data_IF_169064029604
#
_entry.id   IF_169064029604
#
_cell.length_a   1.000
_cell.length_b   1.000
_cell.length_c   1.000
_cell.angle_alpha   90.00
_cell.angle_beta   90.00
_cell.angle_gamma   90.00
#
_symmetry.space_group_name_H-M   'P 1'
#
loop_
_entity.id
_entity.type
_entity.pdbx_description
1 polymer ?
#
# COMPACT_ATOMS: atom_id res chain seq x y z
N UNK A 1 -21.86 -23.49 -13.83
CA UNK A 1 -22.13 -22.16 -12.78
C UNK A 1 -20.83 -21.17 -12.96
N UNK A 2 -20.48 -20.21 -13.45
CA UNK A 2 -19.20 -19.49 -13.49
C UNK A 2 -18.81 -19.15 -11.86
N UNK A 3 -18.11 -19.48 -11.42
CA UNK A 3 -17.24 -19.52 -10.11
C UNK A 3 -16.98 -17.58 -10.15
N UNK A 4 -17.73 -17.03 -9.96
CA UNK A 4 -17.47 -15.57 -9.72
C UNK A 4 -16.92 -15.19 -8.26
N UNK A 5 -16.09 -14.44 -7.69
CA UNK A 5 -15.67 -14.39 -6.58
C UNK A 5 -16.57 -13.32 -5.62
N UNK A 6 -17.66 -13.60 -4.62
CA UNK A 6 -17.95 -12.77 -3.74
C UNK A 6 -16.91 -12.47 -2.71
N UNK A 7 -18.06 -11.04 -2.35
CA UNK A 7 -16.93 -10.23 -1.08
C UNK A 7 -16.82 -11.01 0.22
N UNK A 8 -17.49 -11.92 0.15
CA UNK A 8 -18.04 -13.04 1.30
C UNK A 8 -16.44 -13.76 1.74
N UNK A 9 -16.21 -14.38 0.77
CA UNK A 9 -14.65 -15.18 -0.05
C UNK A 9 -13.29 -14.04 0.60
N UNK A 10 -14.02 -12.50 1.06
CA UNK A 10 -12.21 -12.31 0.43
C UNK A 10 -12.11 -12.06 2.68
N UNK A 11 -10.90 -12.00 2.90
CA UNK A 11 -10.42 -11.97 4.26
C UNK A 11 -10.78 -10.53 5.04
N UNK A 12 -10.46 -11.03 6.34
CA UNK A 12 -11.12 -9.49 7.21
C UNK A 12 -10.29 -8.34 6.60
N UNK A 13 -9.34 -8.14 6.21
CA UNK A 13 -8.26 -7.20 5.82
C UNK A 13 -8.70 -6.64 4.55
N UNK A 14 -9.63 -7.70 4.31
CA UNK A 14 -9.74 -6.78 2.64
C UNK A 14 -11.27 -6.27 2.48
N UNK A 15 -12.10 -6.31 3.75
CA UNK A 15 -13.29 -5.63 3.90
C UNK A 15 -13.08 -4.28 3.80
N UNK A 16 -14.35 -3.82 3.10
CA UNK A 16 -14.65 -2.44 2.94
C UNK A 16 -14.18 -1.65 4.20
N UNK A 17 -14.68 -1.92 5.37
CA UNK A 17 -14.58 -0.74 6.77
C UNK A 17 -13.12 -0.71 7.03
N UNK A 18 -12.51 -2.33 6.83
CA UNK A 18 -10.78 -2.34 7.27
C UNK A 18 -10.15 -1.03 6.02
N UNK A 19 -10.74 -0.90 4.89
CA UNK A 19 -9.64 -0.44 4.45
C UNK A 19 -10.00 1.02 4.23
N UNK A 20 -11.17 1.64 4.18
CA UNK A 20 -11.21 2.86 5.07
C UNK A 20 -10.79 3.32 6.62
N UNK A 21 -10.67 2.38 7.45
CA UNK A 21 -10.01 2.79 8.51
C UNK A 21 -8.40 2.79 8.39
N UNK A 22 -7.56 2.23 7.26
CA UNK A 22 -6.20 2.10 7.09
C UNK A 22 -6.03 3.57 6.10
N UNK A 23 -7.12 4.00 5.24
CA UNK A 23 -7.29 5.07 4.58
C UNK A 23 -7.35 6.62 5.49
N UNK A 24 -8.08 6.58 6.29
CA UNK A 24 -8.08 7.24 7.45
C UNK A 24 -7.43 7.67 8.36
N UNK A 25 -6.78 6.19 9.00
CA UNK A 25 -5.53 6.60 9.50
C UNK A 25 -3.89 6.70 8.58
N UNK A 26 -4.06 6.83 7.64
CA UNK A 26 -2.98 7.04 7.11
C UNK A 26 -3.08 8.64 6.47
N UNK A 27 -3.82 8.82 6.21
CA UNK A 27 -4.37 10.87 6.44
C UNK A 27 -3.52 11.14 7.49
N UNK A 28 -4.50 10.97 8.65
CA UNK A 28 -4.57 11.81 10.22
C UNK A 28 -2.93 11.49 10.12
N UNK A 29 -2.33 10.07 10.28
CA UNK A 29 -0.58 10.06 10.66
C UNK A 29 -0.14 11.17 9.46
N UNK A 30 -0.58 11.16 7.82
CA UNK A 30 0.35 12.04 7.37
C UNK A 30 0.13 13.96 7.96
N UNK A 31 -0.79 14.12 8.17
CA UNK A 31 -1.47 15.44 8.93
C UNK A 31 -1.05 15.28 10.54
N UNK A 32 -1.02 14.69 11.34
CA UNK A 32 -0.36 14.23 12.52
C UNK A 32 1.49 14.56 12.62
N UNK A 33 2.00 13.84 11.58
CA UNK A 33 3.11 14.19 11.25
C UNK A 33 4.04 15.78 10.63
N UNK A 34 3.26 16.16 9.73
CA UNK A 34 3.56 17.38 9.10
C UNK A 34 3.16 18.74 10.03
N UNK A 35 2.25 18.69 11.22
CA UNK A 35 2.12 19.60 12.02
C UNK A 35 3.16 19.09 12.97
N UNK A 36 3.74 17.76 13.52
CA UNK A 36 4.89 17.76 14.14
C UNK A 36 6.44 18.22 13.24
N UNK A 37 6.52 18.10 12.65
CA UNK A 37 7.66 18.64 11.66
C UNK A 37 7.87 19.98 11.09
N UNK A 38 6.48 20.25 11.62
CA UNK A 38 6.23 22.29 11.16
C UNK A 38 6.91 22.83 12.72
N UNK A 39 7.19 22.02 13.58
CA UNK A 39 7.59 22.97 15.01
C UNK A 39 9.26 22.34 15.18
N UNK A 40 10.10 22.19 13.88
CA UNK A 40 11.22 21.78 14.19
C UNK A 40 11.18 22.41 12.76
N UNK A 41 12.51 23.84 13.34
CA UNK A 41 12.70 24.69 11.90
C UNK A 41 14.25 24.34 11.33
N UNK A 42 14.63 22.95 11.93
CA UNK A 42 15.67 22.29 10.71
C UNK A 42 15.47 21.06 9.69
N UNK A 43 13.98 21.08 9.79
CA UNK A 43 13.38 20.07 8.74
C UNK A 43 13.00 20.95 7.43
N UNK A 44 13.35 20.58 6.29
CA UNK A 44 12.94 20.61 5.44
C UNK A 44 11.66 20.11 5.12
N UNK A 45 10.64 20.47 4.57
CA UNK A 45 8.49 20.08 4.77
C UNK A 45 8.50 19.71 3.22
N UNK A 46 9.61 20.44 2.52
CA UNK A 46 10.00 19.42 0.87
C UNK A 46 9.74 17.66 0.74
N UNK A 47 10.83 17.80 1.53
CA UNK A 47 10.88 15.84 2.08
C UNK A 47 9.94 15.23 2.53
N UNK A 48 9.39 15.78 3.17
CA UNK A 48 8.05 15.21 3.57
C UNK A 48 7.09 15.10 2.31
N UNK A 49 6.64 16.11 2.37
CA UNK A 49 5.70 16.27 0.64
C UNK A 49 6.13 15.57 -0.10
N UNK A 50 7.62 15.81 -0.74
CA UNK A 50 7.72 14.50 -1.69
C UNK A 50 8.17 13.10 -1.42
N UNK A 51 8.46 12.90 -0.12
CA UNK A 51 7.89 11.35 0.38
C UNK A 51 6.24 11.01 0.56
N UNK A 52 5.71 11.51 0.57
CA UNK A 52 4.22 11.52 0.85
C UNK A 52 3.70 11.05 -0.77
N UNK A 53 4.59 12.33 -1.66
CA UNK A 53 3.67 11.78 -2.85
C UNK A 53 4.00 10.87 -3.86
N UNK A 54 5.79 10.25 -3.27
CA UNK A 54 6.19 9.34 -4.09
C UNK A 54 5.63 7.93 -3.18
N UNK A 55 5.15 8.18 -1.90
CA UNK A 55 4.63 6.86 -1.65
C UNK A 55 3.09 6.75 -2.06
N UNK A 56 2.47 8.23 -2.43
CA UNK A 56 0.88 8.03 -2.91
C UNK A 56 1.27 7.00 -4.67
N UNK A 57 2.33 7.02 -5.45
CA UNK A 57 2.21 6.93 -6.40
C UNK A 57 3.08 5.15 -6.19
N UNK A 58 3.47 5.08 -5.86
CA UNK A 58 4.36 3.67 -5.39
C UNK A 58 2.54 2.31 -4.90
N UNK A 59 1.99 3.05 -3.82
CA UNK A 59 1.18 2.44 -2.94
C UNK A 59 0.27 2.24 -4.27
N UNK A 60 -0.22 2.67 -4.85
CA UNK A 60 -1.27 3.01 -6.06
C UNK A 60 -1.19 1.97 -6.88
N UNK A 61 0.14 2.25 -7.29
CA UNK A 61 0.95 1.12 -8.51
C UNK A 61 0.61 -0.44 -8.12
N UNK A 62 0.87 -0.19 -6.68
CA UNK A 62 0.72 -1.67 -6.17
C UNK A 62 -0.31 -2.24 -5.46
N UNK A 63 -1.44 -1.57 -5.06
CA UNK A 63 -2.58 -2.03 -5.16
C UNK A 63 -3.70 -2.54 -6.50
N UNK A 64 -2.72 -1.68 -7.11
CA UNK A 64 -3.28 -1.89 -8.89
C UNK A 64 -2.92 -3.07 -9.41
N UNK A 65 -1.77 -3.45 -9.44
CA UNK A 65 -1.03 -4.46 -9.70
C UNK A 65 -1.49 -5.96 -8.82
N UNK A 66 -1.38 -5.71 -7.74
CA UNK A 66 -2.27 -6.54 -6.36
C UNK A 66 -3.57 -7.27 -6.81
N UNK A 67 -4.56 -5.76 -7.22
CA UNK A 67 -5.95 -6.42 -7.75
C UNK A 67 -6.21 -6.67 -8.89
N UNK A 68 -5.48 -6.80 -9.99
CA UNK A 68 -5.00 -7.42 -11.09
C UNK A 68 -4.90 -8.56 -10.82
N UNK A 69 -3.70 -8.96 -10.35
CA UNK A 69 -3.44 -10.62 -9.98
C UNK A 69 -4.53 -10.73 -9.18
N UNK A 70 -4.97 -10.45 -8.26
CA UNK A 70 -6.20 -11.39 -7.71
C UNK A 70 -7.75 -11.27 -8.57
N UNK A 71 -7.46 -10.01 -9.58
CA UNK A 71 -9.03 -10.68 -10.47
C UNK A 71 -8.93 -12.07 -11.24
N UNK A 72 -7.55 -12.05 -11.63
CA UNK A 72 -7.40 -13.63 -12.53
C UNK A 72 -6.86 -14.68 -11.50
N UNK A 73 -6.19 -14.65 -10.57
CA UNK A 73 -6.14 -16.03 -9.74
C UNK A 73 -6.65 -15.89 -8.58
N UNK A 74 -7.18 -15.47 -7.51
CA UNK A 74 -7.35 -15.50 -6.54
C UNK A 74 -8.37 -16.82 -6.29
N UNK A 75 -9.58 -17.24 -6.80
CA UNK A 75 -10.24 -18.26 -6.98
C UNK A 75 -9.28 -19.49 -6.99
N UNK A 76 -8.32 -19.32 -7.62
CA UNK A 76 -7.39 -20.09 -8.32
C UNK A 76 -7.02 -20.74 -7.13
N UNK A 77 -5.90 -19.75 -6.44
CA UNK A 77 -5.48 -20.13 -5.20
C UNK A 77 -6.36 -20.87 -4.27
N UNK A 78 -7.45 -19.78 -4.03
CA UNK A 78 -8.29 -20.21 -2.87
C UNK A 78 -8.66 -21.66 -2.81
N UNK A 79 -9.19 -22.55 -4.20
CA UNK A 79 -9.19 -23.76 -4.45
C UNK A 79 -8.37 -24.65 -4.67
N UNK A 80 -6.92 -24.06 -4.33
CA UNK A 80 -5.58 -24.93 -4.24
C UNK A 80 -5.57 -25.24 -6.01
N UNK A 81 -6.05 -24.97 -7.02
CA UNK A 81 -5.97 -25.30 -8.61
C UNK A 81 -4.70 -24.95 -8.62
N UNK A 82 -3.52 -23.55 -8.04
CA UNK A 82 -2.44 -23.14 -8.59
C UNK A 82 -1.80 -22.70 -7.34
N UNK A 83 -0.33 -22.37 -6.89
CA UNK A 83 -0.11 -22.05 -5.75
C UNK A 83 -0.22 -20.80 -6.56
N UNK A 84 0.16 -19.67 -5.22
CA UNK A 84 0.52 -17.76 -5.08
C UNK A 84 2.00 -17.65 -5.98
N UNK A 85 2.72 -18.60 -6.24
CA UNK A 85 4.15 -18.71 -6.68
C UNK A 85 3.90 -18.72 -8.53
N UNK A 86 2.53 -19.70 -8.70
CA UNK A 86 2.31 -19.95 -9.90
C UNK A 86 1.21 -18.66 -10.53
N UNK A 87 0.57 -17.99 -9.91
CA UNK A 87 -0.08 -16.95 -10.25
C UNK A 87 0.64 -15.83 -11.21
N UNK A 88 0.35 -15.75 -12.32
CA UNK A 88 0.84 -14.90 -13.51
C UNK A 88 1.22 -13.03 -12.30
N UNK A 89 2.33 -12.92 -12.42
CA UNK A 89 2.99 -11.51 -12.35
C UNK A 89 3.07 -12.06 -10.70
N UNK A 90 3.26 -12.66 -9.82
CA UNK A 90 3.16 -13.10 -8.68
C UNK A 90 4.67 -12.53 -8.02
N UNK A 91 5.72 -13.28 -8.52
CA UNK A 91 7.07 -12.81 -8.20
C UNK A 91 7.34 -11.27 -8.62
N UNK A 92 7.06 -10.57 -9.66
CA UNK A 92 7.61 -9.07 -9.62
C UNK A 92 6.63 -8.50 -8.90
N UNK A 93 5.03 -8.89 -8.81
CA UNK A 93 4.34 -8.32 -7.58
C UNK A 93 5.48 -8.36 -5.84
N UNK A 94 5.69 -9.47 -5.50
CA UNK A 94 6.38 -9.90 -4.56
C UNK A 94 7.55 -9.46 -4.59
N UNK A 95 8.50 -8.87 -5.20
CA UNK A 95 10.10 -7.93 -5.50
C UNK A 95 9.73 -6.78 -5.42
N UNK A 96 8.71 -6.42 -5.92
CA UNK A 96 8.47 -4.46 -6.07
C UNK A 96 7.87 -4.49 -4.44
N UNK A 97 7.22 -5.02 -3.86
CA UNK A 97 6.61 -5.19 -2.69
C UNK A 97 7.90 -5.43 -1.16
N UNK A 98 9.22 -6.14 -2.00
CA UNK A 98 10.18 -6.33 -1.07
C UNK A 98 11.12 -5.08 -1.45
N UNK A 99 10.70 -4.21 -2.31
CA UNK A 99 12.09 -3.16 -2.58
C UNK A 99 11.33 -1.59 -1.91
N UNK A 100 9.99 -1.99 -2.36
CA UNK A 100 8.95 -0.90 -1.69
C UNK A 100 8.71 -0.50 -0.45
N UNK A 101 8.82 -1.90 0.51
CA UNK A 101 9.35 -1.72 1.78
C UNK A 101 10.73 -1.80 2.70
N UNK A 102 11.32 -2.46 2.19
CA UNK A 102 12.74 -2.76 2.33
C UNK A 102 13.47 -0.95 1.86
N UNK A 103 12.95 0.24 1.48
CA UNK A 103 13.16 1.67 1.45
C UNK A 103 13.00 2.03 2.60
N UNK A 104 11.75 1.94 3.31
CA UNK A 104 11.93 2.72 4.85
C UNK A 104 12.65 1.90 6.07
N UNK A 105 13.10 0.69 5.09
CA UNK A 105 13.52 -0.20 6.64
C UNK A 105 15.45 0.04 6.14
N UNK A 106 15.65 0.05 5.29
CA UNK A 106 17.13 0.49 4.61
C UNK A 106 17.93 1.80 4.75
N UNK A 107 16.93 2.67 4.11
CA UNK A 107 17.39 3.96 4.19
C UNK A 107 17.75 4.50 5.57
N UNK A 108 17.65 4.38 6.61
CA UNK A 108 17.74 4.96 7.87
C UNK A 108 19.11 4.86 8.07
N UNK A 109 19.65 3.24 7.72
CA UNK A 109 21.10 3.05 8.44
C UNK A 109 22.01 3.59 7.43
N UNK A 110 21.66 4.06 5.94
CA UNK A 110 22.30 4.44 5.32
C UNK A 110 22.22 6.15 4.92
N UNK A 111 21.32 6.95 5.51
CA UNK A 111 21.17 7.45 5.26
C UNK A 111 21.29 8.93 6.58
N UNK A 112 21.36 9.46 7.33
CA UNK A 112 21.19 10.10 9.06
C UNK A 112 20.49 11.21 8.89
N UNK A 113 20.38 11.95 7.74
CA UNK A 113 19.42 13.05 7.63
C UNK A 113 18.08 13.18 8.17
N UNK A 114 17.63 14.24 9.24
CA UNK A 114 16.37 14.49 9.60
C UNK A 114 15.12 14.98 8.43
N UNK A 115 15.43 15.28 7.79
CA UNK A 115 14.52 15.72 6.08
C UNK A 115 14.02 14.40 5.65
N UNK A 116 15.71 13.54 4.95
CA UNK A 116 15.25 12.17 4.64
C UNK A 116 14.43 10.94 5.44
N UNK A 117 14.76 11.09 6.61
CA UNK A 117 13.52 10.41 7.37
C UNK A 117 12.57 11.01 7.77
N UNK A 118 12.27 12.19 7.78
CA UNK A 118 10.55 12.88 7.21
C UNK A 118 10.53 12.60 6.07
N UNK A 119 10.77 12.55 4.73
CA UNK A 119 10.22 11.79 3.72
C UNK A 119 9.73 10.59 3.75
N UNK A 120 10.76 10.07 4.52
CA UNK A 120 10.74 8.29 4.50
C UNK A 120 9.14 7.71 5.20
N UNK A 121 8.97 8.07 6.32
CA UNK A 121 8.06 8.60 6.92
C UNK A 121 6.49 8.55 6.37
N UNK A 122 6.23 9.90 5.83
CA UNK A 122 5.69 10.65 5.23
C UNK A 122 5.01 9.95 3.97
N UNK A 123 6.44 8.97 2.96
CA UNK A 123 6.55 7.87 2.06
C UNK A 123 5.76 6.88 2.32
N UNK A 124 6.02 6.12 3.74
CA UNK A 124 5.08 5.19 4.46
C UNK A 124 3.09 5.60 4.35
N UNK A 125 3.01 6.59 4.73
CA UNK A 125 1.58 7.48 5.01
C UNK A 125 1.25 7.09 3.69
N UNK A 126 1.95 7.89 2.70
CA UNK A 126 1.15 7.68 1.39
C UNK A 126 1.36 6.62 0.56
N UNK A 127 2.58 5.38 0.63
CA UNK A 127 2.36 3.71 0.35
C UNK A 127 1.01 3.48 0.90
N UNK A 128 1.01 3.40 1.99
CA UNK A 128 -0.56 2.62 2.51
C UNK A 128 -1.54 3.32 2.38
N UNK A 129 -1.45 4.48 2.36
CA UNK A 129 -3.39 4.90 1.92
C UNK A 129 -3.39 4.64 0.41
N UNK A 130 -2.26 4.96 -0.47
CA UNK A 130 -2.89 4.98 -1.91
C UNK A 130 -3.30 3.54 -2.22
N UNK A 131 -2.09 2.65 -1.74
CA UNK A 131 -2.38 1.07 -1.91
C UNK A 131 -3.95 0.34 -1.41
N UNK A 132 -3.82 0.99 0.00
CA UNK A 132 -5.73 0.50 0.28
C UNK A 132 -6.81 1.39 -0.19
N UNK A 133 -6.65 2.37 -1.05
CA UNK A 133 -7.33 3.13 -2.24
C UNK A 133 -7.49 2.15 -2.78
N UNK A 134 -6.27 1.94 -3.73
CA UNK A 134 -6.85 1.27 -5.30
C UNK A 134 -7.32 -0.27 -4.72
N UNK A 135 -7.07 -1.14 -3.56
CA UNK A 135 -7.64 -2.31 -3.37
C UNK A 135 -9.15 -2.41 -3.09
N UNK A 136 -9.69 -1.15 -2.66
CA UNK A 136 -10.64 -0.85 -2.44
C UNK A 136 -11.71 -0.65 -3.28
N UNK A 137 -11.14 0.29 -4.11
CA UNK A 137 -12.08 0.50 -5.81
C UNK A 137 -11.95 -0.95 -6.27
N UNK A 138 -10.84 -2.12 -6.20
CA UNK A 138 -11.18 -2.92 -6.70
C UNK A 138 -12.41 -4.32 -6.07
N UNK A 139 -12.00 -3.33 -4.44
CA UNK A 139 -13.44 -5.04 -3.87
C UNK A 139 -14.77 -4.19 -3.92
N UNK A 140 -14.88 -2.98 -4.43
CA UNK A 140 -16.34 -2.67 -4.63
C UNK A 140 -16.89 -3.07 -5.61
N UNK A 141 -15.87 -3.20 -6.73
CA UNK A 141 -16.62 -4.04 -7.72
C UNK A 141 -16.91 -5.23 -7.73
N UNK A 142 -16.34 -6.15 -6.92
CA UNK A 142 -16.98 -7.60 -6.28
C UNK A 142 -18.37 -7.80 -6.00
N UNK A 143 -19.21 -8.55 -6.38
CA UNK A 143 -20.59 -8.89 -5.92
C UNK A 143 -20.43 -8.84 -4.73
N UNK A 144 -21.60 -8.63 -4.06
CA UNK A 144 -21.39 -9.02 -2.38
C UNK A 144 -21.84 -10.24 -2.20
#
# INVERSE_FOLDING_TARGET
MQNKLSRRLLPFYMKMPVFWAFIVLSVLGQLLWVVALSYDVRIDLRWSSFGFGLGIGLGFMQGRWTSRLWQQSYLRVLKREITFWEAKGAKLLTLYTCVALGLPIFCPFLVRSLDVLAGIQSYVFGFIGAMNVALMLWVRRIPK
#
